data_IF_655025814317
#
_entry.id   IF_655025814317
#
_cell.length_a   1.000
_cell.length_b   1.000
_cell.length_c   1.000
_cell.angle_alpha   90.00
_cell.angle_beta   90.00
_cell.angle_gamma   90.00
#
_symmetry.space_group_name_H-M   'P 1'
#
loop_
_entity.id
_entity.type
_entity.pdbx_description
1 polymer ?
#
# COMPACT_ATOMS: atom_id res chain seq x y z
N UNK A 1 45.41 54.95 39.69
CA UNK A 1 45.49 54.01 38.25
C UNK A 1 44.60 53.05 38.00
N UNK A 2 42.93 53.67 38.19
CA UNK A 2 42.37 52.10 38.03
C UNK A 2 42.16 51.57 36.28
N UNK A 3 42.39 51.05 35.96
CA UNK A 3 41.95 50.10 34.19
C UNK A 3 40.31 49.72 34.57
N UNK A 4 39.44 50.36 34.24
CA UNK A 4 38.21 49.91 33.93
C UNK A 4 37.89 48.89 32.92
N UNK A 5 37.72 47.72 33.17
CA UNK A 5 37.75 46.56 31.98
C UNK A 5 35.81 46.92 31.55
N UNK A 6 35.97 46.56 30.34
CA UNK A 6 34.50 46.59 29.67
C UNK A 6 34.24 45.04 29.37
N UNK A 7 33.04 44.62 29.92
CA UNK A 7 32.40 43.75 29.59
C UNK A 7 31.89 43.45 28.36
N UNK A 8 31.97 43.38 26.96
CA UNK A 8 31.25 43.36 25.91
C UNK A 8 30.55 42.09 26.60
N UNK A 9 28.73 41.92 26.49
CA UNK A 9 28.15 40.74 26.74
C UNK A 9 27.42 40.54 24.87
N UNK A 10 28.37 40.09 24.41
CA UNK A 10 27.48 39.30 22.82
C UNK A 10 26.11 38.40 23.25
N UNK A 11 24.94 38.97 23.18
CA UNK A 11 24.05 38.43 23.24
C UNK A 11 23.74 38.07 22.17
N UNK A 12 24.13 36.34 22.03
CA UNK A 12 23.89 35.58 20.76
C UNK A 12 22.24 35.28 20.71
N UNK A 13 21.22 36.15 19.78
CA UNK A 13 19.88 35.61 19.81
C UNK A 13 19.69 34.73 18.72
N UNK A 14 19.91 33.58 19.12
CA UNK A 14 19.26 32.70 18.49
C UNK A 14 17.78 32.37 18.08
N UNK A 15 17.52 32.52 16.80
CA UNK A 15 16.29 33.00 16.42
C UNK A 15 15.92 31.56 15.99
N UNK A 16 15.19 30.84 16.89
CA UNK A 16 14.67 29.57 16.96
C UNK A 16 13.53 29.75 15.89
N UNK A 17 13.76 29.75 14.88
CA UNK A 17 12.51 29.90 13.64
C UNK A 17 11.62 28.33 13.88
N UNK A 18 10.99 28.50 14.74
CA UNK A 18 9.74 27.31 15.62
C UNK A 18 9.15 26.87 14.61
N UNK A 19 9.36 25.73 13.41
CA UNK A 19 8.72 25.42 12.32
C UNK A 19 7.05 25.01 13.42
N UNK A 20 6.34 25.56 13.28
CA UNK A 20 5.09 24.98 13.99
C UNK A 20 4.53 23.94 13.23
N UNK A 21 4.52 22.95 14.10
CA UNK A 21 3.63 21.71 13.49
C UNK A 21 2.72 21.48 12.60
N UNK A 22 3.08 20.27 11.19
CA UNK A 22 2.01 20.91 10.02
C UNK A 22 0.43 20.80 10.86
N UNK A 23 -0.18 21.72 10.53
CA UNK A 23 -1.24 21.61 10.59
C UNK A 23 -2.27 20.11 9.71
N UNK A 24 -3.30 19.59 10.60
CA UNK A 24 -3.89 18.13 10.48
C UNK A 24 -4.76 18.37 9.44
N UNK A 25 -4.63 17.88 8.48
CA UNK A 25 -5.58 17.79 7.25
C UNK A 25 -7.33 17.04 7.38
N UNK A 26 -8.27 17.01 6.13
CA UNK A 26 -9.16 15.88 6.22
C UNK A 26 -9.02 15.16 5.56
N UNK A 27 -8.26 14.16 5.26
CA UNK A 27 -7.59 13.74 4.25
C UNK A 27 -8.56 11.96 5.52
N UNK A 28 -9.31 11.17 4.57
CA UNK A 28 -10.47 10.24 4.90
C UNK A 28 -10.41 9.21 3.89
N UNK A 29 -10.33 8.28 4.03
CA UNK A 29 -11.24 7.19 3.34
C UNK A 29 -11.59 6.05 3.87
N UNK A 30 -12.39 5.23 3.53
CA UNK A 30 -12.76 3.70 4.23
C UNK A 30 -12.39 2.36 3.29
N UNK A 31 -12.90 2.21 2.02
CA UNK A 31 -13.46 1.42 0.92
C UNK A 31 -12.98 1.53 -0.33
N UNK A 32 -11.82 1.15 -0.38
CA UNK A 32 -10.99 0.87 -1.62
C UNK A 32 -10.69 0.12 -2.41
N UNK A 33 -9.89 0.32 -3.88
CA UNK A 33 -10.04 -0.80 -4.63
C UNK A 33 -8.12 -0.33 -5.80
N UNK A 34 -7.29 -1.23 -5.71
CA UNK A 34 -6.06 -1.21 -6.34
C UNK A 34 -6.42 -1.05 -8.04
N UNK A 35 -5.88 -0.01 -8.77
CA UNK A 35 -5.81 -0.44 -9.88
C UNK A 35 -4.55 -0.61 -10.34
N UNK A 36 -4.42 -1.21 -10.33
CA UNK A 36 -3.21 -2.65 -10.69
C UNK A 36 -3.32 -2.70 -12.09
N UNK A 37 -1.59 -3.11 -12.94
CA UNK A 37 -1.53 -3.57 -13.95
C UNK A 37 -1.98 -2.55 -15.48
N UNK A 38 -1.53 -1.47 -14.93
CA UNK A 38 -2.16 -0.18 -15.63
C UNK A 38 -0.87 0.66 -15.72
N UNK A 39 -0.39 1.64 -14.63
CA UNK A 39 0.52 2.58 -14.36
C UNK A 39 1.91 1.78 -13.61
N UNK A 40 1.33 0.30 -13.41
CA UNK A 40 2.53 -0.54 -12.67
C UNK A 40 1.81 -1.74 -12.59
N UNK A 41 3.16 -2.87 -12.98
CA UNK A 41 3.19 -3.98 -13.07
C UNK A 41 2.83 -4.38 -14.49
N UNK A 42 2.96 -3.15 -15.72
CA UNK A 42 2.33 -3.69 -16.88
C UNK A 42 3.48 -3.16 -17.97
N UNK A 43 3.45 -4.31 -18.71
CA UNK A 43 4.16 -3.25 -20.08
C UNK A 43 3.18 -3.00 -21.47
N UNK A 44 2.10 -2.71 -21.18
CA UNK A 44 1.22 -1.94 -22.32
C UNK A 44 1.60 -0.28 -22.43
N UNK A 45 1.57 0.17 -23.33
CA UNK A 45 1.45 1.30 -23.80
C UNK A 45 0.69 1.66 -24.53
N UNK A 46 0.89 3.49 -25.01
CA UNK A 46 -0.04 3.88 -25.98
C UNK A 46 -1.56 3.46 -25.68
N UNK A 47 -2.64 3.02 -26.83
CA UNK A 47 -4.15 3.23 -27.00
C UNK A 47 -4.38 2.25 -26.12
N UNK A 48 -3.75 0.92 -26.09
CA UNK A 48 -4.32 -0.25 -25.32
C UNK A 48 -4.13 0.25 -23.38
N UNK A 49 -3.02 1.40 -23.02
CA UNK A 49 -2.88 1.42 -22.22
C UNK A 49 -4.11 2.40 -21.59
N UNK A 50 -4.34 3.28 -22.56
CA UNK A 50 -5.34 4.64 -22.27
C UNK A 50 -6.25 3.95 -21.95
N UNK A 51 -6.98 2.92 -22.82
CA UNK A 51 -8.48 2.04 -22.54
C UNK A 51 -8.14 1.03 -21.89
N UNK A 52 -7.34 1.02 -21.20
CA UNK A 52 -7.46 -0.31 -19.44
C UNK A 52 -7.90 0.22 -18.53
N UNK A 53 -8.29 1.77 -18.11
CA UNK A 53 -9.03 2.65 -17.26
C UNK A 53 -9.54 3.77 -17.25
N UNK A 54 -10.67 3.81 -17.55
CA UNK A 54 -11.35 5.22 -18.61
C UNK A 54 -12.05 5.89 -17.26
N UNK A 55 -12.97 6.33 -17.74
CA UNK A 55 -13.71 7.33 -17.03
C UNK A 55 -14.94 6.76 -17.09
N UNK A 56 -15.82 5.83 -17.68
CA UNK A 56 -16.38 4.66 -17.14
C UNK A 56 -16.20 3.41 -16.25
N UNK A 57 -14.74 3.42 -15.71
CA UNK A 57 -14.69 2.45 -14.62
C UNK A 57 -14.44 3.47 -13.19
N UNK A 58 -14.18 4.53 -13.33
CA UNK A 58 -14.04 5.42 -12.15
C UNK A 58 -15.75 5.65 -11.96
N UNK A 59 -16.33 5.83 -12.82
CA UNK A 59 -17.90 6.32 -12.60
C UNK A 59 -18.62 4.65 -11.96
N UNK A 60 -18.11 3.29 -12.49
CA UNK A 60 -18.42 2.03 -12.00
C UNK A 60 -18.22 2.51 -10.83
N UNK A 61 -16.61 2.77 -10.11
CA UNK A 61 -16.33 2.16 -8.74
C UNK A 61 -16.89 3.17 -7.58
N UNK A 62 -17.43 4.13 -8.45
CA UNK A 62 -18.01 5.17 -7.35
C UNK A 62 -20.11 4.90 -7.11
N UNK A 63 -20.15 4.28 -8.18
CA UNK A 63 -21.94 3.99 -7.95
C UNK A 63 -22.00 2.48 -7.42
N UNK A 64 -21.05 1.85 -7.44
CA UNK A 64 -21.13 0.52 -6.41
C UNK A 64 -20.35 1.26 -5.13
N UNK A 65 -19.61 1.98 -4.58
CA UNK A 65 -19.88 2.38 -3.15
C UNK A 65 -18.44 2.43 -2.39
N UNK A 66 -17.60 2.06 -3.61
CA UNK A 66 -16.20 3.01 -3.16
C UNK A 66 -15.77 4.31 -2.96
N UNK A 67 -14.65 4.95 -1.58
CA UNK A 67 -14.94 5.98 -1.70
C UNK A 67 -13.47 6.77 -1.94
N UNK A 68 -12.99 5.91 -2.79
CA UNK A 68 -11.12 5.92 -3.08
C UNK A 68 -10.43 4.98 -3.67
N UNK A 69 -9.30 5.77 -4.24
CA UNK A 69 -9.04 4.69 -5.43
C UNK A 69 -7.54 4.70 -5.06
N UNK A 70 -6.52 3.27 -4.71
CA UNK A 70 -4.74 3.53 -4.44
C UNK A 70 -4.31 3.34 -6.36
N UNK A 71 -3.71 3.95 -6.98
CA UNK A 71 -3.02 4.07 -7.63
C UNK A 71 -1.79 3.92 -7.99
N UNK A 72 -1.01 2.08 -8.09
CA UNK A 72 0.35 2.20 -8.17
C UNK A 72 0.83 2.76 -9.37
N UNK A 73 2.02 3.26 -9.53
CA UNK A 73 2.74 3.51 -10.41
C UNK A 73 4.00 3.48 -10.31
N UNK A 74 5.07 2.90 -11.52
CA UNK A 74 6.11 2.45 -11.17
C UNK A 74 7.34 3.28 -12.19
N UNK A 75 8.54 3.51 -11.26
CA UNK A 75 8.82 4.61 -11.62
C UNK A 75 9.28 4.57 -13.44
N UNK A 76 9.54 3.37 -14.26
CA UNK A 76 9.40 3.18 -15.23
C UNK A 76 8.25 3.57 -16.22
N UNK A 77 7.04 3.49 -15.61
CA UNK A 77 6.39 4.03 -16.14
C UNK A 77 6.24 5.26 -16.12
N UNK A 78 6.80 6.13 -15.47
CA UNK A 78 6.62 7.82 -15.41
C UNK A 78 7.57 8.25 -15.65
N UNK A 79 8.60 7.56 -15.25
CA UNK A 79 9.94 8.80 -16.13
C UNK A 79 10.74 7.64 -16.66
N UNK A 80 11.13 8.81 -17.51
CA UNK A 80 12.20 7.45 -18.47
C UNK A 80 13.82 7.51 -18.18
N UNK A 81 14.54 6.91 -18.20
CA UNK A 81 15.67 6.38 -17.75
C UNK A 81 16.58 7.63 -17.08
N UNK A 82 16.74 8.75 -18.20
CA UNK A 82 17.14 9.98 -17.65
C UNK A 82 16.63 10.93 -16.79
N UNK A 83 15.47 10.76 -16.16
CA UNK A 83 14.73 11.09 -15.19
C UNK A 83 13.31 12.46 -15.79
N UNK A 84 13.68 12.42 -17.17
CA UNK A 84 12.44 13.07 -17.74
C UNK A 84 11.14 12.50 -17.57
N UNK A 85 10.15 13.33 -17.96
CA UNK A 85 8.27 12.49 -17.21
C UNK A 85 8.45 11.83 -18.63
N UNK A 86 7.32 10.72 -18.56
CA UNK A 86 6.29 10.43 -19.41
C UNK A 86 5.32 10.98 -19.98
N UNK A 87 5.25 12.24 -20.39
CA UNK A 87 3.87 12.83 -21.03
C UNK A 87 2.43 11.98 -20.70
N UNK A 88 2.60 10.93 -21.11
CA UNK A 88 1.51 10.22 -21.64
C UNK A 88 0.82 9.72 -20.57
N UNK A 89 2.08 8.70 -19.63
CA UNK A 89 1.99 8.12 -18.27
C UNK A 89 1.26 9.42 -17.32
N UNK A 90 1.27 10.42 -17.17
CA UNK A 90 1.15 11.26 -15.76
C UNK A 90 -0.15 11.77 -16.65
N UNK A 91 -0.13 12.32 -17.89
CA UNK A 91 -1.73 12.63 -18.39
C UNK A 91 -3.32 11.43 -18.30
N UNK A 92 -2.36 10.51 -18.37
CA UNK A 92 -3.24 9.38 -17.88
C UNK A 92 -3.49 9.03 -16.23
N UNK A 93 -2.50 9.44 -15.85
CA UNK A 93 -2.84 9.86 -13.82
C UNK A 93 -3.72 11.06 -13.89
N UNK A 94 -3.24 12.35 -14.16
CA UNK A 94 -4.16 13.50 -14.00
C UNK A 94 -5.67 12.93 -14.76
N UNK A 95 -5.84 12.22 -15.80
CA UNK A 95 -7.13 12.31 -16.15
C UNK A 95 -7.76 11.47 -15.12
N UNK A 96 -7.08 10.12 -14.61
CA UNK A 96 -8.20 9.77 -13.23
C UNK A 96 -8.20 10.01 -12.41
N UNK A 97 -7.55 11.26 -11.76
CA UNK A 97 -7.53 12.09 -10.36
C UNK A 97 -8.30 13.38 -11.05
N UNK A 98 -8.94 13.70 -12.12
CA UNK A 98 -9.57 14.41 -12.62
C UNK A 98 -11.32 13.33 -12.48
N UNK A 99 -11.40 12.13 -12.89
CA UNK A 99 -12.53 11.35 -13.04
C UNK A 99 -12.69 11.04 -11.58
N UNK A 100 -11.63 11.18 -10.49
CA UNK A 100 -11.75 10.70 -8.76
C UNK A 100 -12.68 12.08 -8.18
N UNK A 101 -11.95 13.11 -8.97
CA UNK A 101 -12.92 14.27 -8.36
C UNK A 101 -14.25 14.58 -9.03
N UNK A 102 -14.37 14.04 -9.91
CA UNK A 102 -15.88 14.38 -11.03
C UNK A 102 -16.53 13.22 -10.25
N UNK A 103 -16.65 12.30 -9.82
CA UNK A 103 -17.21 11.17 -9.24
C UNK A 103 -17.16 11.14 -7.32
N UNK A 104 -16.52 11.91 -6.57
CA UNK A 104 -16.44 11.92 -5.69
C UNK A 104 -15.93 10.86 -4.82
N UNK A 105 -14.64 10.27 -5.67
CA UNK A 105 -13.69 9.42 -5.14
C UNK A 105 -12.80 10.02 -4.48
N UNK A 106 -11.57 9.88 -3.47
CA UNK A 106 -10.01 10.05 -3.11
C UNK A 106 -9.51 9.44 -4.32
N UNK A 107 -8.05 9.73 -3.94
CA UNK A 107 -6.98 9.04 -4.05
C UNK A 107 -5.70 8.79 -3.59
N UNK A 108 -5.01 7.66 -3.99
CA UNK A 108 -3.79 7.67 -3.10
C UNK A 108 -2.63 7.05 -4.19
N UNK A 109 -2.16 7.89 -4.64
CA UNK A 109 -0.90 7.46 -5.70
C UNK A 109 0.53 7.25 -5.02
N UNK A 110 0.49 5.81 -4.93
CA UNK A 110 1.79 4.73 -4.55
C UNK A 110 2.88 4.88 -5.57
N UNK A 111 3.64 5.02 -5.55
CA UNK A 111 5.30 4.90 -6.03
C UNK A 111 5.42 3.29 -5.70
N UNK A 112 5.02 2.46 -6.58
CA UNK A 112 5.07 1.09 -6.04
C UNK A 112 6.22 0.37 -6.59
N UNK A 113 6.87 0.17 -7.86
CA UNK A 113 8.03 -0.39 -8.39
C UNK A 113 8.89 0.90 -8.76
N UNK A 114 10.57 0.48 -8.34
CA UNK A 114 11.43 1.08 -8.47
C UNK A 114 12.26 0.53 -9.62
N UNK A 115 13.47 0.85 -10.40
CA UNK A 115 14.52 0.58 -10.93
C UNK A 115 15.48 -0.08 -10.17
N UNK A 116 15.65 0.57 -8.59
CA UNK A 116 16.23 0.43 -8.04
C UNK A 116 15.69 -0.65 -6.82
N UNK A 117 14.34 -1.09 -6.70
CA UNK A 117 13.96 -1.73 -6.17
C UNK A 117 12.44 -2.35 -6.55
N UNK A 118 12.58 -3.97 -6.14
CA UNK A 118 11.43 -4.68 -6.98
C UNK A 118 11.14 -5.35 -5.88
N UNK A 119 10.18 -5.70 -5.33
CA UNK A 119 9.53 -6.55 -3.78
C UNK A 119 10.08 -8.23 -3.81
N UNK A 120 10.72 -8.57 -5.30
CA UNK A 120 10.36 -10.09 -5.45
C UNK A 120 12.01 -9.97 -5.78
N UNK A 121 12.86 -8.90 -5.83
CA UNK A 121 14.13 -9.00 -6.15
C UNK A 121 15.45 -9.27 -5.50
N UNK A 122 16.36 -10.08 -6.07
CA UNK A 122 17.92 -10.38 -5.09
C UNK A 122 18.11 -8.91 -4.82
N UNK A 123 18.40 -8.35 -5.90
CA UNK A 123 19.61 -6.89 -5.57
C UNK A 123 18.09 -6.11 -5.62
N UNK A 124 18.51 -5.16 -4.61
CA UNK A 124 17.66 -3.90 -3.68
C UNK A 124 18.54 -2.65 -3.74
N UNK A 125 19.41 -2.24 -4.73
CA UNK A 125 20.25 -1.03 -4.19
C UNK A 125 19.89 0.16 -3.66
N UNK A 126 18.06 0.31 -3.67
CA UNK A 126 17.97 1.40 -3.06
C UNK A 126 18.28 1.88 -1.71
N UNK A 127 18.28 0.30 -0.77
CA UNK A 127 18.43 -0.09 0.65
C UNK A 127 19.93 0.45 0.81
N UNK A 128 20.69 0.23 -0.48
CA UNK A 128 22.46 -0.10 -0.11
C UNK A 128 23.44 1.15 -0.88
N UNK A 129 22.72 1.72 -1.70
CA UNK A 129 23.31 2.92 -2.71
C UNK A 129 22.76 4.20 -2.65
N UNK A 130 23.52 5.18 -1.88
CA UNK A 130 22.95 6.56 -1.96
C UNK A 130 22.93 7.21 -2.92
N UNK A 131 23.28 7.17 -4.03
CA UNK A 131 22.64 7.83 -5.51
C UNK A 131 21.47 7.18 -5.91
N UNK A 132 20.80 6.17 -5.57
CA UNK A 132 19.23 5.30 -6.06
C UNK A 132 18.48 6.08 -4.38
N UNK A 133 18.89 6.18 -3.46
CA UNK A 133 17.99 6.80 -2.27
C UNK A 133 18.02 8.29 -2.86
N UNK A 134 18.78 9.23 -3.21
CA UNK A 134 18.55 10.11 -3.63
C UNK A 134 17.79 10.51 -4.83
N UNK A 135 18.31 9.57 -5.89
CA UNK A 135 16.96 9.14 -6.88
C UNK A 135 15.27 8.98 -6.74
N UNK A 136 15.48 8.25 -5.63
CA UNK A 136 14.13 8.13 -4.57
C UNK A 136 13.35 9.34 -4.21
N UNK A 137 14.40 10.39 -3.74
CA UNK A 137 13.79 11.42 -3.13
C UNK A 137 13.05 12.45 -4.00
N UNK A 138 14.32 12.55 -5.32
CA UNK A 138 13.85 13.11 -6.23
C UNK A 138 12.51 12.82 -7.57
N UNK A 139 12.31 11.67 -7.47
CA UNK A 139 10.92 11.21 -7.99
C UNK A 139 10.05 11.72 -7.07
N UNK A 140 10.17 11.53 -6.01
CA UNK A 140 8.98 12.35 -4.86
C UNK A 140 8.77 13.71 -4.92
N UNK A 141 10.17 14.75 -5.22
CA UNK A 141 10.21 15.77 -5.39
C UNK A 141 9.17 16.19 -6.55
N UNK A 142 9.53 15.38 -7.69
CA UNK A 142 9.06 15.54 -9.05
C UNK A 142 7.58 15.40 -9.16
N UNK A 143 7.02 13.96 -8.69
CA UNK A 143 5.43 13.96 -8.16
C UNK A 143 4.87 14.93 -7.55
N UNK A 144 5.54 15.17 -6.07
CA UNK A 144 4.83 16.37 -5.63
C UNK A 144 4.59 17.80 -6.15
N UNK A 145 5.91 18.28 -6.94
CA UNK A 145 6.03 19.54 -7.84
C UNK A 145 4.70 19.12 -9.14
N UNK A 146 4.52 17.92 -9.45
CA UNK A 146 3.35 17.44 -10.39
C UNK A 146 1.72 18.01 -9.82
N UNK A 147 1.60 17.08 -8.71
CA UNK A 147 0.51 16.96 -7.80
C UNK A 147 -0.13 17.56 -6.87
N UNK A 148 0.89 18.91 -6.37
CA UNK A 148 1.00 20.16 -5.42
C UNK A 148 -0.98 20.46 -5.67
N UNK A 149 -1.01 20.49 -6.49
CA UNK A 149 -2.37 21.48 -7.14
C UNK A 149 -3.55 20.92 -6.70
N UNK A 150 -3.51 19.56 -6.30
CA UNK A 150 -4.77 18.55 -5.98
C UNK A 150 -4.92 18.85 -4.36
N UNK A 151 -5.96 19.53 -3.96
CA UNK A 151 -6.61 19.35 -2.51
C UNK A 151 -5.55 18.01 -1.89
N UNK A 152 -5.32 18.65 -0.51
CA UNK A 152 -4.98 17.78 0.41
C UNK A 152 -5.46 17.08 1.08
N UNK A 153 -7.34 17.22 0.99
CA UNK A 153 -8.23 16.35 1.33
C UNK A 153 -8.53 15.64 0.57
N UNK A 154 -8.18 15.59 -0.81
CA UNK A 154 -8.32 14.86 -1.79
C UNK A 154 -7.43 13.66 -2.17
N UNK A 155 -6.02 14.11 -2.53
CA UNK A 155 -5.21 13.26 -2.98
C UNK A 155 -4.21 13.26 -1.35
N UNK A 156 -3.63 11.48 -1.54
CA UNK A 156 -2.49 11.06 -0.43
C UNK A 156 -1.47 10.48 -1.00
N UNK A 157 -0.37 10.26 -0.66
CA UNK A 157 0.74 9.39 -1.28
C UNK A 157 1.00 8.60 -0.56
N UNK A 158 1.63 7.44 -1.43
CA UNK A 158 2.16 6.23 -0.53
C UNK A 158 3.00 6.33 -1.20
N UNK A 159 4.42 6.43 0.16
CA UNK A 159 5.80 6.69 -0.30
C UNK A 159 6.54 5.52 -0.85
N UNK A 160 6.15 4.12 -0.90
CA UNK A 160 6.74 3.26 -1.56
C UNK A 160 5.99 1.98 -1.54
N UNK A 161 5.44 1.42 -2.05
CA UNK A 161 4.85 -0.78 -2.39
C UNK A 161 6.04 -1.34 -1.20
N UNK A 162 5.56 -2.26 -0.57
CA UNK A 162 6.09 -3.09 0.13
C UNK A 162 7.71 -3.31 -0.06
N UNK A 163 8.74 -2.63 0.83
CA UNK A 163 9.82 -2.38 1.11
C UNK A 163 10.39 -3.51 1.31
N UNK A 164 11.55 -4.29 1.20
CA UNK A 164 12.38 -5.30 1.72
C UNK A 164 13.82 -5.08 2.03
N UNK A 165 14.15 -3.87 2.74
CA UNK A 165 15.37 -4.26 3.30
C UNK A 165 16.25 -5.23 3.90
N UNK A 166 17.20 -5.44 3.95
CA UNK A 166 17.78 -6.70 4.73
C UNK A 166 17.93 -6.38 6.76
N UNK A 167 18.25 -4.71 6.72
CA UNK A 167 18.09 -4.34 7.85
C UNK A 167 16.76 -3.18 8.09
N UNK A 168 15.83 -3.15 8.68
CA UNK A 168 14.43 -2.05 8.84
C UNK A 168 15.18 -1.12 9.16
N UNK A 169 16.36 -0.59 9.92
CA UNK A 169 16.66 1.37 9.84
C UNK A 169 17.32 1.17 8.12
N UNK A 170 17.82 0.52 7.63
CA UNK A 170 17.77 0.82 6.07
C UNK A 170 16.66 1.42 5.93
N UNK A 171 15.49 0.98 5.88
CA UNK A 171 13.91 1.72 5.59
C UNK A 171 13.33 2.89 6.51
N UNK A 172 14.10 2.69 7.58
CA UNK A 172 13.31 3.43 8.41
C UNK A 172 13.97 5.04 8.41
N UNK A 173 15.17 5.14 7.58
CA UNK A 173 16.11 5.89 7.61
C UNK A 173 16.14 6.62 6.09
N UNK A 174 14.98 5.88 5.19
CA UNK A 174 14.62 6.55 3.63
C UNK A 174 13.40 6.77 4.33
N UNK A 175 12.83 6.70 5.16
CA UNK A 175 11.44 7.14 5.25
C UNK A 175 11.85 8.17 5.96
N UNK A 176 12.18 8.77 6.72
CA UNK A 176 12.59 9.60 7.36
C UNK A 176 12.68 10.93 6.91
N UNK A 177 13.81 10.58 5.86
CA UNK A 177 14.66 12.00 4.71
C UNK A 177 13.27 11.79 3.49
N UNK A 178 12.58 10.76 3.34
CA UNK A 178 11.35 10.84 2.11
C UNK A 178 10.39 11.78 2.61
N UNK A 179 9.89 11.50 3.89
CA UNK A 179 8.96 12.22 4.41
C UNK A 179 9.33 14.02 4.91
N UNK A 180 10.54 14.12 5.34
CA UNK A 180 11.08 15.17 5.66
C UNK A 180 11.50 16.26 3.90
N UNK A 181 11.98 15.04 2.63
CA UNK A 181 11.96 15.96 1.37
C UNK A 181 10.22 16.64 0.86
N UNK A 182 9.25 15.52 0.97
CA UNK A 182 8.19 16.22 0.92
C UNK A 182 7.50 17.06 1.80
N UNK A 183 7.27 17.32 2.93
CA UNK A 183 6.90 18.29 3.80
C UNK A 183 7.69 19.89 3.69
N UNK A 184 8.69 19.98 2.85
CA UNK A 184 9.44 20.79 2.33
C UNK A 184 8.70 21.32 1.48
N UNK A 185 7.83 20.77 0.17
CA UNK A 185 6.97 21.33 -0.64
C UNK A 185 5.66 20.87 -0.52
N UNK A 186 4.57 20.19 0.63
CA UNK A 186 3.79 19.87 0.95
C UNK A 186 3.61 19.63 2.58
N UNK A 187 3.41 20.66 3.58
CA UNK A 187 3.36 20.74 4.62
C UNK A 187 2.23 19.30 5.21
N UNK A 188 1.16 19.76 4.33
CA UNK A 188 -0.16 19.35 4.93
C UNK A 188 -0.79 18.07 4.11
N UNK A 189 0.08 17.58 3.06
CA UNK A 189 0.06 16.21 2.68
C UNK A 189 0.00 15.03 3.00
N UNK A 190 -1.29 14.11 3.26
CA UNK A 190 -1.21 13.30 4.19
C UNK A 190 -0.38 12.49 3.50
N UNK A 191 0.96 11.42 3.89
CA UNK A 191 1.92 10.14 3.85
C UNK A 191 1.24 9.12 4.05
N UNK A 192 1.13 8.23 3.30
CA UNK A 192 1.24 6.42 3.85
C UNK A 192 2.74 6.37 4.41
N UNK A 193 2.73 5.49 5.31
CA UNK A 193 4.10 4.63 5.43
C UNK A 193 3.63 3.28 6.10
N UNK A 194 4.32 2.32 5.29
CA UNK A 194 4.62 0.89 6.04
C UNK A 194 5.42 0.53 6.43
N UNK A 195 5.92 -0.46 7.40
CA UNK A 195 7.08 -1.04 7.32
C UNK A 195 7.55 -1.87 6.28
N UNK A 196 9.16 -2.54 6.66
CA UNK A 196 10.11 -2.87 6.03
C UNK A 196 8.81 -4.32 5.74
N UNK A 197 9.57 -5.44 4.90
CA UNK A 197 9.54 -6.47 4.63
C UNK A 197 7.75 -7.23 4.64
N UNK A 198 7.37 -6.57 3.13
CA UNK A 198 6.24 -6.38 1.96
C UNK A 198 5.24 -5.89 3.21
N UNK A 199 5.17 -4.38 3.89
CA UNK A 199 4.55 -4.30 4.21
C UNK A 199 3.62 -5.06 5.97
N UNK A 200 4.34 -6.38 5.93
CA UNK A 200 4.19 -6.80 7.02
C UNK A 200 4.10 -6.88 8.29
N UNK A 201 2.50 -7.03 8.80
CA UNK A 201 1.71 -6.59 10.73
C UNK A 201 3.51 -7.19 11.36
N UNK A 202 3.51 -7.85 10.96
CA UNK A 202 4.97 -8.76 12.12
C UNK A 202 6.31 -7.87 12.06
N UNK A 203 6.40 -6.83 11.06
CA UNK A 203 7.48 -5.95 11.21
C UNK A 203 6.81 -4.90 11.59
N UNK A 204 5.68 -4.34 11.46
CA UNK A 204 5.37 -3.51 12.25
C UNK A 204 5.78 -2.26 13.30
N UNK A 205 6.55 -3.23 14.36
CA UNK A 205 7.14 -2.80 15.82
C UNK A 205 8.55 -1.99 15.20
N UNK A 206 9.53 -2.69 14.24
CA UNK A 206 10.73 -1.96 13.74
C UNK A 206 10.27 -0.92 12.85
N UNK A 207 8.91 -0.16 12.43
CA UNK A 207 9.09 0.88 11.89
C UNK A 207 8.74 2.04 12.95
N UNK A 208 10.02 2.95 12.35
CA UNK A 208 10.34 4.55 12.89
C UNK A 208 9.91 5.87 11.36
N UNK A 209 8.60 6.03 12.25
CA UNK A 209 8.15 7.23 11.97
C UNK A 209 8.66 8.79 12.39
N UNK A 210 8.76 9.72 11.59
CA UNK A 210 8.72 11.49 12.06
C UNK A 210 7.80 11.23 13.14
N UNK A 211 8.05 12.14 14.07
CA UNK A 211 7.54 12.46 15.69
C UNK A 211 6.77 13.66 15.22
N UNK A 212 5.52 13.94 15.55
CA UNK A 212 4.84 14.89 15.61
C UNK A 212 4.18 15.57 14.57
N UNK A 213 3.64 14.33 13.29
CA UNK A 213 3.45 14.51 12.08
C UNK A 213 2.24 13.78 12.30
N UNK A 214 1.03 14.83 12.22
CA UNK A 214 -0.47 14.74 12.28
C UNK A 214 -1.19 13.73 10.85
N UNK A 215 -0.23 14.05 10.01
CA UNK A 215 -0.55 13.37 8.55
C UNK A 215 -0.13 12.61 7.59
N UNK A 216 0.52 11.61 9.06
CA UNK A 216 0.80 11.09 8.42
C UNK A 216 -0.03 9.56 8.78
N UNK A 217 -0.16 8.43 7.52
CA UNK A 217 -1.35 7.00 8.02
C UNK A 217 -0.34 6.38 8.04
N UNK A 218 -0.17 5.03 8.92
CA UNK A 218 0.41 3.73 8.78
C UNK A 218 -0.16 2.93 8.11
N UNK A 219 0.35 2.67 6.84
CA UNK A 219 -0.43 1.25 6.02
C UNK A 219 0.62 0.09 6.43
N UNK A 220 -0.48 -1.02 5.98
CA UNK A 220 0.70 -2.49 6.01
C UNK A 220 -0.79 -3.41 4.92
N UNK A 221 0.00 -4.41 4.51
CA UNK A 221 -0.74 -5.25 3.61
C UNK A 221 -0.94 -6.62 4.58
N UNK A 222 -1.95 -7.43 3.53
CA UNK A 222 -2.32 -8.48 4.74
C UNK A 222 -2.83 -9.42 3.95
N UNK A 223 -2.11 -10.63 3.76
CA UNK A 223 -2.49 -11.84 2.79
C UNK A 223 -2.42 -13.11 3.01
N UNK A 224 -2.86 -13.23 4.73
CA UNK A 224 -2.11 -14.47 5.57
C UNK A 224 -4.02 -15.07 5.86
N UNK A 225 -4.19 -16.20 5.90
CA UNK A 225 -3.27 -17.15 4.85
C UNK A 225 -2.54 -17.26 3.49
N UNK A 226 -1.06 -17.24 3.13
CA UNK A 226 -0.98 -16.96 1.97
C UNK A 226 -1.43 -18.18 1.05
N UNK A 227 -1.41 -19.48 1.72
CA UNK A 227 -2.12 -21.09 0.70
C UNK A 227 -3.01 -20.66 0.16
N UNK A 228 -4.21 -19.67 0.88
CA UNK A 228 -5.53 -19.59 1.00
C UNK A 228 -5.69 -18.05 -0.67
N UNK A 229 -5.62 -16.88 0.04
CA UNK A 229 -5.18 -16.11 -0.47
C UNK A 229 -4.19 -16.03 -1.95
N UNK A 230 -3.12 -16.72 -2.41
CA UNK A 230 -2.30 -17.14 -3.36
C UNK A 230 -2.68 -18.36 -3.94
N UNK A 231 -3.78 -18.99 -3.50
CA UNK A 231 -3.63 -20.40 -3.81
C UNK A 231 -3.77 -20.87 -5.41
N UNK A 232 -2.58 -21.47 -5.68
CA UNK A 232 -2.22 -21.62 -7.49
C UNK A 232 -1.45 -20.63 -8.10
N UNK A 233 -0.92 -19.17 -7.17
CA UNK A 233 -0.53 -18.40 -7.72
C UNK A 233 0.68 -18.39 -8.54
N UNK A 234 0.70 -18.50 -10.21
CA UNK A 234 2.01 -19.19 -10.76
C UNK A 234 3.11 -18.55 -10.19
N UNK A 235 3.35 -17.75 -9.99
CA UNK A 235 4.62 -16.69 -9.27
C UNK A 235 5.05 -16.38 -8.06
N UNK A 236 4.59 -17.78 -7.16
CA UNK A 236 4.90 -18.34 -5.91
C UNK A 236 5.28 -19.40 -5.37
N UNK A 237 5.47 -19.42 -4.68
CA UNK A 237 5.64 -20.91 -3.65
C UNK A 237 4.98 -21.86 -3.62
N UNK A 238 3.63 -21.55 -3.10
CA UNK A 238 2.77 -21.79 -3.19
C UNK A 238 1.83 -22.66 -4.28
N UNK A 239 2.19 -22.66 -5.82
CA UNK A 239 2.07 -22.58 -7.05
C UNK A 239 1.60 -24.56 -7.48
N UNK A 240 2.91 -24.97 -6.66
CA UNK A 240 3.00 -26.29 -6.77
C UNK A 240 1.97 -27.02 -5.54
N UNK A 241 1.17 -26.40 -4.86
CA UNK A 241 0.19 -27.05 -4.77
C UNK A 241 -1.28 -27.03 -5.25
N UNK A 242 -1.45 -28.30 -5.58
CA UNK A 242 -2.82 -28.40 -6.44
C UNK A 242 -4.43 -29.36 -5.97
N UNK A 243 -4.01 -29.53 -4.35
CA UNK A 243 -4.57 -30.01 -3.63
C UNK A 243 -5.97 -29.21 -3.15
N UNK A 244 -7.23 -29.21 -2.21
CA UNK A 244 -7.99 -28.50 -2.15
C UNK A 244 -7.59 -27.36 -0.56
N UNK A 245 -7.77 -26.58 -0.35
CA UNK A 245 -7.40 -25.64 0.50
C UNK A 245 -8.53 -25.38 1.35
N UNK A 246 -8.58 -24.66 2.59
CA UNK A 246 -9.70 -25.02 3.47
C UNK A 246 -9.82 -23.46 4.00
N UNK A 247 -10.73 -22.56 4.40
CA UNK A 247 -11.03 -21.75 5.76
C UNK A 247 -12.56 -21.62 6.27
N UNK A 248 -12.18 -21.69 7.63
CA UNK A 248 -11.93 -21.31 8.11
C UNK A 248 -11.08 -22.57 8.71
N UNK A 249 -9.82 -22.89 9.52
CA UNK A 249 -9.40 -24.34 10.18
C UNK A 249 -8.05 -24.16 9.61
N UNK A 250 -7.95 -25.55 9.54
CA UNK A 250 -6.47 -25.97 8.60
C UNK A 250 -6.72 -26.16 7.36
N UNK A 251 -5.17 -25.43 6.85
CA UNK A 251 -6.19 -24.78 5.19
C UNK A 251 -5.36 -26.16 4.29
N UNK A 252 -5.00 -27.42 4.68
CA UNK A 252 -4.67 -28.79 4.46
C UNK A 252 -5.35 -29.80 5.18
N UNK A 253 -5.98 -30.23 4.99
CA UNK A 253 -7.13 -31.38 5.58
C UNK A 253 -5.74 -32.56 5.61
N UNK A 254 -6.57 -33.75 6.52
CA UNK A 254 -5.18 -34.80 7.12
C UNK A 254 -5.34 -35.82 5.86
N UNK A 255 -6.83 -35.74 4.84
CA UNK A 255 -7.12 -36.53 3.98
C UNK A 255 -5.84 -35.87 2.64
N UNK A 256 -6.27 -34.53 2.06
CA UNK A 256 -5.50 -34.28 1.79
C UNK A 256 -3.98 -34.03 1.73
N UNK A 257 -3.55 -33.88 2.65
CA UNK A 257 -1.90 -34.45 3.34
C UNK A 257 -1.13 -35.66 2.85
N UNK A 258 -2.30 -36.99 3.28
CA UNK A 258 -1.74 -38.12 2.51
C UNK A 258 -1.33 -38.21 1.04
N UNK A 259 -1.93 -37.36 0.45
CA UNK A 259 -1.46 -37.83 -1.24
C UNK A 259 -0.27 -36.69 -1.31
N UNK A 260 0.32 -36.10 -0.44
CA UNK A 260 1.61 -35.24 -0.58
C UNK A 260 2.37 -36.11 -0.38
N UNK A 261 3.75 -36.43 -1.04
CA UNK A 261 4.71 -37.16 -0.95
C UNK A 261 6.11 -36.22 -1.07
N UNK A 262 7.42 -36.68 -0.52
CA UNK A 262 8.68 -36.36 -0.83
C UNK A 262 8.78 -34.83 -0.54
N UNK A 263 8.59 -34.25 -1.80
CA UNK A 263 9.28 -32.19 -1.29
C UNK A 263 8.22 -31.81 -1.01
N UNK A 264 7.23 -32.52 -1.59
CA UNK A 264 5.51 -31.47 -1.62
C UNK A 264 5.01 -31.86 -0.65
N UNK A 265 5.25 -33.19 0.02
CA UNK A 265 4.95 -33.42 1.42
C UNK A 265 5.85 -31.99 2.71
N UNK A 266 6.90 -32.11 2.25
CA UNK A 266 8.02 -31.17 3.41
C UNK A 266 8.06 -30.04 3.55
N UNK A 267 7.47 -29.44 2.04
CA UNK A 267 6.65 -28.15 1.52
C UNK A 267 5.68 -27.41 2.28
N UNK A 268 4.72 -28.60 2.28
CA UNK A 268 3.12 -28.15 2.64
C UNK A 268 2.87 -28.85 3.57
N UNK A 269 3.43 -29.24 4.65
CA UNK A 269 2.92 -30.23 5.97
C UNK A 269 2.86 -29.42 6.63
N UNK A 270 3.56 -27.76 6.86
CA UNK A 270 3.31 -26.44 7.70
C UNK A 270 1.55 -26.33 7.87
N UNK A 271 0.90 -26.26 6.17
CA UNK A 271 0.05 -25.45 6.53
C UNK A 271 -1.13 -26.93 7.04
N UNK A 272 -1.35 -28.00 7.22
CA UNK A 272 -2.17 -29.09 7.83
C UNK A 272 -1.98 -28.52 9.26
N UNK A 273 -0.63 -27.99 10.24
CA UNK A 273 -0.34 -27.84 11.43
C UNK A 273 -0.99 -26.64 12.14
N UNK A 274 -1.31 -25.57 11.19
CA UNK A 274 -1.09 -24.52 11.68
C UNK A 274 -3.25 -24.35 11.31
N UNK A 275 -3.78 -23.66 12.06
CA UNK A 275 -5.51 -23.35 12.23
C UNK A 275 -5.24 -21.79 11.71
N UNK A 276 -5.82 -21.39 10.41
CA UNK A 276 -6.33 -20.22 10.50
C UNK A 276 -7.91 -19.56 10.51
N UNK A 277 -8.46 -18.93 11.24
CA UNK A 277 -9.63 -18.34 11.46
C UNK A 277 -9.42 -16.91 11.87
N UNK A 278 -10.91 -15.96 12.10
CA UNK A 278 -10.85 -14.67 12.80
C UNK A 278 -9.72 -14.25 13.61
N UNK A 279 -10.10 -15.40 14.55
CA UNK A 279 -9.18 -14.85 15.78
C UNK A 279 -7.17 -15.41 15.81
N UNK A 280 -7.56 -15.75 14.84
CA UNK A 280 -5.85 -15.62 14.26
C UNK A 280 -5.87 -14.29 13.64
N UNK A 281 -6.60 -14.32 12.51
CA UNK A 281 -6.39 -12.95 11.97
C UNK A 281 -6.26 -11.90 13.32
N UNK A 282 -7.40 -11.52 13.82
CA UNK A 282 -7.67 -10.39 14.82
C UNK A 282 -6.27 -10.04 15.72
N UNK A 283 -5.50 -11.17 16.00
CA UNK A 283 -4.02 -11.56 16.79
C UNK A 283 -2.91 -10.65 16.25
N UNK A 284 -3.18 -10.89 14.76
CA UNK A 284 -2.02 -9.80 13.77
C UNK A 284 -2.88 -9.02 13.30
N UNK A 285 -4.06 -8.27 13.84
CA UNK A 285 -4.11 -6.94 13.09
C UNK A 285 -3.69 -6.25 14.70
N UNK A 286 -4.23 -6.66 15.59
CA UNK A 286 -3.78 -5.93 17.10
C UNK A 286 -2.18 -5.25 16.97
N UNK A 287 -1.19 -5.93 16.28
CA UNK A 287 -0.39 -5.78 16.40
C UNK A 287 0.19 -4.39 15.54
N UNK A 288 -0.73 -4.04 14.81
CA UNK A 288 -1.00 -3.25 13.87
C UNK A 288 -1.59 -1.71 14.23
N UNK A 289 -2.57 -2.19 15.24
CA UNK A 289 -3.92 -1.34 15.73
C UNK A 289 -3.06 -0.81 17.03
N UNK A 290 -2.05 -1.83 17.74
CA UNK A 290 -1.64 -0.99 19.06
C UNK A 290 -0.83 -0.34 18.68
N UNK A 291 0.35 -0.63 17.24
CA UNK A 291 1.33 0.38 16.95
C UNK A 291 0.76 1.65 16.78
N UNK A 292 -0.36 1.89 15.44
CA UNK A 292 -1.51 2.70 15.52
C UNK A 292 -1.99 3.87 16.04
N UNK A 293 -2.64 3.17 17.42
CA UNK A 293 -2.77 3.93 18.65
C UNK A 293 -1.66 4.60 19.28
N UNK A 294 -0.45 4.05 19.02
CA UNK A 294 0.93 4.16 20.09
C UNK A 294 1.38 5.82 19.68
N UNK A 295 0.58 6.03 18.30
CA UNK A 295 1.10 7.02 17.66
C UNK A 295 -0.02 7.99 17.45
N UNK A 296 -1.27 7.63 17.45
CA UNK A 296 -2.04 8.45 17.18
C UNK A 296 -2.98 8.63 16.02
N UNK A 297 -2.27 7.81 14.87
CA UNK A 297 -2.36 8.07 13.61
C UNK A 297 -3.48 6.88 13.16
N UNK A 298 -3.96 7.65 11.85
CA UNK A 298 -5.03 6.54 11.09
C UNK A 298 -4.47 5.17 10.57
N UNK A 299 -4.84 4.33 10.64
CA UNK A 299 -4.42 3.14 10.19
C UNK A 299 -5.42 2.37 8.93
N UNK A 300 -4.19 2.02 7.77
CA UNK A 300 -4.50 1.68 6.25
C UNK A 300 -4.59 0.81 5.84
N UNK A 301 -5.36 -0.40 5.31
CA UNK A 301 -4.61 -1.67 4.82
C UNK A 301 -4.90 -1.87 3.33
N UNK A 302 -3.34 -1.60 2.56
CA UNK A 302 -3.11 -0.77 1.26
C UNK A 302 -3.13 -1.73 0.12
N UNK A 303 -3.26 -3.45 0.97
CA UNK A 303 -3.73 -4.48 -0.13
C UNK A 303 -3.94 -5.73 0.96
N UNK A 304 -5.21 -5.83 0.14
CA UNK A 304 -5.41 -7.22 0.91
C UNK A 304 -6.67 -8.35 -0.64
N UNK A 305 -6.45 -9.40 -0.43
CA UNK A 305 -7.25 -10.34 -1.26
C UNK A 305 -7.11 -11.64 -1.64
N UNK A 306 -7.42 -12.38 -2.39
CA UNK A 306 -8.06 -13.98 -2.58
C UNK A 306 -7.96 -13.93 -4.13
N UNK A 307 -6.69 -14.45 -4.67
CA UNK A 307 -6.99 -14.51 -6.35
C UNK A 307 -8.00 -15.64 -6.51
N UNK A 308 -8.41 -15.04 -7.97
CA UNK A 308 -9.99 -16.05 -8.24
C UNK A 308 -9.47 -17.77 -7.80
N UNK A 309 -8.27 -18.29 -8.44
CA UNK A 309 -8.08 -19.45 -8.18
C UNK A 309 -8.49 -20.25 -6.71
N UNK A 310 -8.48 -19.52 -5.87
CA UNK A 310 -9.44 -19.99 -4.50
C UNK A 310 -10.66 -19.80 -4.32
N UNK A 311 -11.09 -21.65 -4.34
CA UNK A 311 -12.38 -21.71 -4.16
C UNK A 311 -13.50 -20.67 -3.14
N UNK A 312 -14.65 -20.70 -4.14
CA UNK A 312 -15.53 -19.36 -3.92
C UNK A 312 -15.91 -19.60 -2.36
N UNK A 313 -16.39 -20.53 -1.49
CA UNK A 313 -17.05 -20.73 -0.64
C UNK A 313 -15.70 -20.19 0.66
N UNK A 314 -14.56 -20.63 0.83
CA UNK A 314 -13.49 -20.34 1.61
C UNK A 314 -13.15 -18.95 1.32
N UNK A 315 -12.60 -18.17 -0.04
CA UNK A 315 -12.80 -16.84 -0.03
C UNK A 315 -13.57 -16.44 0.60
N UNK A 316 -14.95 -16.27 0.56
CA UNK A 316 -16.24 -15.72 0.93
C UNK A 316 -15.50 -15.78 1.94
N UNK A 317 -16.20 -16.84 2.79
CA UNK A 317 -15.68 -16.93 4.85
C UNK A 317 -14.17 -16.11 5.11
N UNK A 318 -13.36 -16.26 4.33
CA UNK A 318 -12.12 -15.18 4.74
C UNK A 318 -12.23 -13.75 4.19
N UNK A 319 -12.85 -12.88 3.19
CA UNK A 319 -13.65 -11.96 2.99
C UNK A 319 -14.33 -11.21 4.14
N UNK A 320 -15.18 -12.16 4.57
CA UNK A 320 -16.46 -11.90 5.40
C UNK A 320 -15.67 -11.64 6.89
N UNK A 321 -14.76 -12.47 7.81
CA UNK A 321 -13.45 -12.25 8.73
C UNK A 321 -12.80 -11.26 7.93
N UNK A 322 -12.12 -10.46 7.37
CA UNK A 322 -11.38 -9.52 7.24
C UNK A 322 -12.03 -8.18 7.48
N UNK A 323 -13.58 -8.41 6.53
CA UNK A 323 -14.41 -6.94 6.10
C UNK A 323 -14.86 -6.92 8.42
N UNK A 324 -15.40 -7.59 8.37
CA UNK A 324 -15.59 -7.70 10.27
C UNK A 324 -14.45 -6.88 11.26
N UNK A 325 -13.47 -7.50 11.06
CA UNK A 325 -12.18 -7.12 11.64
C UNK A 325 -11.78 -6.01 11.31
N UNK A 326 -12.03 -5.16 9.57
CA UNK A 326 -11.56 -3.67 9.23
C UNK A 326 -12.71 -3.09 9.89
N UNK A 327 -13.60 -3.21 9.85
CA UNK A 327 -15.12 -2.48 10.42
C UNK A 327 -15.06 -2.18 12.04
N UNK A 328 -14.63 -3.15 12.93
CA UNK A 328 -14.22 -3.55 14.18
C UNK A 328 -13.19 -2.58 14.78
N UNK A 329 -11.81 -2.63 13.66
CA UNK A 329 -11.15 -1.84 14.18
C UNK A 329 -10.96 -0.17 13.61
N UNK A 330 -12.11 0.15 12.85
CA UNK A 330 -11.91 1.01 11.84
C UNK A 330 -11.02 1.30 10.91
N UNK A 331 -10.54 0.38 10.40
CA UNK A 331 -9.49 0.30 9.46
C UNK A 331 -9.69 0.37 8.24
N UNK A 332 -9.10 1.56 7.84
CA UNK A 332 -9.66 1.80 6.09
C UNK A 332 -8.74 0.60 5.10
N UNK A 333 -9.18 0.42 4.14
CA UNK A 333 -8.77 -0.90 3.23
C UNK A 333 -9.18 -0.48 1.55
N UNK A 334 -8.13 -1.04 1.11
CA UNK A 334 -8.27 -1.18 -0.50
C UNK A 334 -7.98 -2.47 -0.98
N UNK A 335 -9.06 -3.13 -1.76
CA UNK A 335 -9.05 -4.74 -2.15
C UNK A 335 -7.78 -4.52 -3.25
N UNK A 336 -7.23 -5.65 -3.41
CA UNK A 336 -6.37 -6.05 -4.37
C UNK A 336 -6.80 -7.11 -5.06
N UNK A 337 -7.44 -6.81 -6.50
CA UNK A 337 -7.48 -5.71 -7.36
C UNK A 337 -8.68 -5.15 -7.64
N UNK A 338 -8.72 -4.36 -9.36
CA UNK A 338 -10.03 -4.14 -10.20
C UNK A 338 -9.63 -5.17 -10.86
N UNK A 339 -9.15 -5.58 -11.96
CA UNK A 339 -9.37 -5.55 -13.17
C UNK A 339 -7.91 -7.45 -13.06
N UNK A 340 -7.00 -7.31 -12.47
CA UNK A 340 -5.79 -8.29 -12.44
C UNK A 340 -6.52 -9.99 -11.53
N UNK A 341 -5.45 -10.50 -11.21
CA UNK A 341 -5.56 -11.92 -11.04
C UNK A 341 -6.57 -12.24 -9.57
N UNK A 342 -6.89 -10.88 -8.67
CA UNK A 342 -7.50 -11.22 -7.44
C UNK A 342 -8.56 -10.15 -8.34
N UNK A 343 -9.13 -10.05 -9.17
CA UNK A 343 -9.93 -8.39 -9.62
C UNK A 343 -11.64 -8.77 -8.95
N UNK A 344 -11.79 -7.33 -8.61
CA UNK A 344 -13.52 -7.35 -9.00
C UNK A 344 -14.23 -7.34 -9.83
N UNK A 345 -13.48 -7.33 -11.23
CA UNK A 345 -13.79 -7.65 -12.59
C UNK A 345 -13.23 -8.54 -12.88
N UNK A 346 -13.47 -9.67 -13.45
CA UNK A 346 -13.16 -11.41 -13.92
C UNK A 346 -13.60 -11.10 -15.19
N UNK A 347 -12.60 -11.24 -16.25
CA UNK A 347 -12.89 -11.92 -17.76
C UNK A 347 -13.95 -10.47 -18.56
N UNK A 348 -13.77 -9.38 -17.81
CA UNK A 348 -14.87 -8.04 -18.06
C UNK A 348 -16.32 -8.15 -17.12
N UNK A 349 -16.30 -9.44 -16.32
CA UNK A 349 -18.05 -9.13 -15.64
C UNK A 349 -17.37 -8.82 -14.05
N UNK A 350 -18.51 -8.09 -13.43
CA UNK A 350 -18.28 -7.79 -12.04
C UNK A 350 -18.34 -8.98 -11.66
N UNK A 351 -17.93 -9.03 -10.40
CA UNK A 351 -17.68 -9.98 -9.26
C UNK A 351 -18.89 -9.75 -8.19
N UNK A 352 -20.28 -9.38 -8.47
CA UNK A 352 -21.50 -8.96 -7.92
C UNK A 352 -21.51 -9.12 -6.01
N UNK A 353 -21.36 -10.59 -5.76
CA UNK A 353 -20.83 -11.16 -4.28
C UNK A 353 -19.96 -10.21 -3.82
N UNK A 354 -18.62 -10.19 -4.67
CA UNK A 354 -17.13 -9.76 -3.67
C UNK A 354 -17.55 -7.88 -3.25
N UNK A 355 -17.89 -7.90 -4.38
CA UNK A 355 -18.42 -5.96 -4.38
C UNK A 355 -19.18 -5.75 -3.49
N UNK A 356 -20.28 -6.63 -3.27
CA UNK A 356 -21.19 -6.18 -1.78
C UNK A 356 -20.78 -6.46 -0.38
N UNK A 357 -19.85 -7.64 -0.74
CA UNK A 357 -18.98 -7.84 0.84
C UNK A 357 -18.27 -6.53 0.98
N UNK A 358 -17.42 -6.25 -0.03
CA UNK A 358 -16.27 -5.33 -0.32
C UNK A 358 -16.96 -3.60 0.26
N UNK A 359 -18.44 -3.25 0.14
CA UNK A 359 -18.71 -1.79 -0.37
C UNK A 359 -20.11 -1.79 0.76
N UNK A 360 -20.74 -2.82 0.93
CA UNK A 360 -22.17 -3.04 1.19
C UNK A 360 -23.45 -2.60 0.16
N UNK A 361 -22.71 -2.62 -1.18
CA UNK A 361 -23.89 -1.76 -2.39
C UNK A 361 -24.24 -3.46 -3.07
N UNK A 362 -25.36 -3.09 -3.62
CA UNK A 362 -25.57 -4.38 -4.96
C UNK A 362 -25.67 -3.57 -5.79
N UNK A 363 -24.84 -4.50 -7.04
CA UNK A 363 -24.84 -3.77 -8.30
C UNK A 363 -26.39 -4.03 -9.02
N UNK A 364 -27.28 -2.83 -9.24
CA UNK A 364 -28.18 -2.61 -9.99
C UNK A 364 -28.11 -3.68 -11.22
#
# INVERSE_FOLDING_TARGET
MEKKAWLICICCLCCMCGVSAPKKNNFSVKRGVNISHWLSQSNVRGENRAVFFTEADVKFLSEVGFDHLRLPVDEEQMFAPDGSKEKEAFSLLHNALSWCQKYRLKAIVDLHILRSHHFNAKEKPLFTDRKEQIRFYDLWKQLSQELHTYSVDFLAYELMNEPVADDHEQWNNIVAECVRTIRLLEPERSLLVGSNRWQGYETMRYLKIPENDPNLIISFHYYNPFLLTHYRAGWTDVKDYTGKVHYPGKLIADEDLKHLKGELYDKFAYWNKVEFNKEVIEKHFKEVVDFARLHQLPLYCGEFGCIAATPKADKERWYQDMIELFDKYEIARANWDYKGGFGIIEQGIPQTDLIYMLTGRNIK
#
